data_IF_786793751519
#
_entry.id   IF_786793751519
#
_cell.length_a   1.000
_cell.length_b   1.000
_cell.length_c   1.000
_cell.angle_alpha   90.00
_cell.angle_beta   90.00
_cell.angle_gamma   90.00
#
_symmetry.space_group_name_H-M   'P 1'
#
loop_
_entity.id
_entity.type
_entity.pdbx_description
1 polymer ?
#
# COMPACT_ATOMS: atom_id res chain seq x y z
N UNK A 1 -5.91 -26.83 15.55
CA UNK A 1 -5.86 -26.26 13.97
C UNK A 1 -6.70 -25.62 12.89
N UNK A 2 -6.51 -23.65 12.81
CA UNK A 2 -7.56 -23.06 12.14
C UNK A 2 -6.65 -22.68 10.60
N UNK A 3 -7.58 -23.96 9.74
CA UNK A 3 -7.03 -23.85 8.36
C UNK A 3 -7.98 -23.10 7.48
N UNK A 4 -7.35 -22.11 6.74
CA UNK A 4 -7.76 -21.49 5.46
C UNK A 4 -9.36 -21.41 5.42
N UNK A 5 -9.70 -19.97 5.47
CA UNK A 5 -10.33 -18.97 4.64
C UNK A 5 -9.10 -18.05 3.57
N UNK A 6 -8.66 -18.19 2.69
CA UNK A 6 -8.57 -18.03 1.55
C UNK A 6 -9.19 -17.93 0.29
N UNK A 7 -10.15 -16.39 0.00
CA UNK A 7 -10.87 -16.32 -0.78
C UNK A 7 -11.31 -14.80 -0.77
N UNK A 8 -10.49 -13.72 -1.61
CA UNK A 8 -11.22 -12.70 -2.43
C UNK A 8 -10.42 -11.70 -2.82
N UNK A 9 -9.52 -12.09 -3.87
CA UNK A 9 -8.69 -11.32 -4.52
C UNK A 9 -9.37 -10.06 -4.68
N UNK A 10 -8.81 -8.77 -4.90
CA UNK A 10 -9.08 -7.34 -5.26
C UNK A 10 -9.88 -6.33 -4.40
N UNK A 11 -10.37 -6.97 -3.38
CA UNK A 11 -11.60 -6.20 -2.52
C UNK A 11 -11.68 -6.61 -1.27
N UNK A 12 -10.27 -6.35 -0.19
CA UNK A 12 -10.23 -6.75 1.24
C UNK A 12 -9.21 -6.87 1.70
N UNK A 13 -8.15 -5.58 1.40
CA UNK A 13 -7.09 -5.34 2.85
C UNK A 13 -7.82 -5.04 4.21
N UNK A 14 -7.87 -6.21 5.13
CA UNK A 14 -8.45 -6.06 6.36
C UNK A 14 -8.01 -4.22 6.81
N UNK A 15 -9.08 -3.53 7.69
CA UNK A 15 -8.39 -2.38 7.64
C UNK A 15 -7.46 -1.90 8.28
N UNK A 16 -7.17 -3.61 9.46
CA UNK A 16 -5.22 -3.60 9.78
C UNK A 16 -4.26 -3.77 8.81
N UNK A 17 -4.09 -4.34 7.88
CA UNK A 17 -3.34 -4.77 6.93
C UNK A 17 -3.34 -2.83 6.16
N UNK A 18 -4.34 -2.52 6.02
CA UNK A 18 -4.21 -0.74 5.25
C UNK A 18 -4.10 -0.14 6.15
N UNK A 19 -4.00 -0.16 7.64
CA UNK A 19 -2.86 0.52 8.39
C UNK A 19 -1.92 0.50 8.80
N UNK A 20 -1.49 -0.49 8.55
CA UNK A 20 0.18 -0.88 8.93
C UNK A 20 0.88 -0.71 7.35
N UNK A 21 0.38 -0.53 6.19
CA UNK A 21 0.99 -0.12 4.86
C UNK A 21 0.97 1.10 4.65
N UNK A 22 -0.14 1.85 5.39
CA UNK A 22 -0.12 3.74 5.48
C UNK A 22 0.88 3.90 6.48
N UNK A 23 0.75 3.01 7.18
CA UNK A 23 2.13 3.69 8.46
C UNK A 23 3.44 3.34 7.82
N UNK A 24 3.51 2.32 7.38
CA UNK A 24 5.10 2.29 6.69
C UNK A 24 5.16 2.94 5.78
N UNK A 25 4.13 3.34 4.47
CA UNK A 25 4.24 4.03 3.48
C UNK A 25 4.68 5.89 3.76
N UNK A 26 4.12 6.09 5.39
CA UNK A 26 3.85 7.46 5.87
C UNK A 26 5.43 7.56 6.35
N UNK A 27 6.20 6.85 7.00
CA UNK A 27 7.14 6.80 7.32
C UNK A 27 8.37 6.77 6.43
N UNK A 28 8.42 6.16 5.66
CA UNK A 28 9.37 5.96 3.91
C UNK A 28 9.27 7.68 4.00
N UNK A 29 7.76 8.15 3.78
CA UNK A 29 7.50 9.50 2.95
C UNK A 29 7.88 10.62 3.67
N UNK A 30 7.80 10.55 5.18
CA UNK A 30 7.70 11.44 6.24
C UNK A 30 6.60 12.40 6.29
N UNK A 31 5.66 11.55 6.22
CA UNK A 31 4.04 11.76 6.22
C UNK A 31 3.58 11.35 7.24
N UNK A 32 2.32 11.52 7.59
CA UNK A 32 1.52 10.88 9.05
C UNK A 32 0.70 9.46 8.16
N UNK A 33 0.13 8.55 8.50
CA UNK A 33 -0.85 8.04 8.17
C UNK A 33 -2.44 8.06 7.43
N UNK A 34 -2.64 9.01 8.31
CA UNK A 34 -4.18 10.43 8.40
C UNK A 34 -3.65 11.04 6.80
N UNK A 35 -2.55 11.50 6.98
CA UNK A 35 -2.37 12.38 5.73
C UNK A 35 -2.23 11.65 4.56
N UNK A 36 -1.43 10.63 4.52
CA UNK A 36 -1.38 9.71 3.47
C UNK A 36 -2.79 9.23 3.02
N UNK A 37 -3.47 8.61 3.63
CA UNK A 37 -5.12 8.29 3.58
C UNK A 37 -6.04 9.47 2.89
N UNK A 38 -5.74 10.15 3.87
CA UNK A 38 -6.38 11.39 3.01
C UNK A 38 -6.25 11.84 1.79
N UNK A 39 -4.50 12.31 1.38
CA UNK A 39 -3.79 12.31 0.33
C UNK A 39 -4.05 11.12 -1.22
N UNK A 40 -4.21 9.94 -0.55
CA UNK A 40 -4.58 9.13 -1.73
C UNK A 40 -6.19 8.97 -2.03
N UNK A 41 -7.37 9.22 -1.18
CA UNK A 41 -8.62 9.65 -1.66
C UNK A 41 -8.66 10.30 -1.76
N UNK A 42 -8.14 11.67 -1.61
CA UNK A 42 -8.47 12.92 -2.78
C UNK A 42 -7.68 13.18 -3.91
N UNK A 43 -7.22 12.02 -4.31
CA UNK A 43 -6.33 11.94 -5.68
C UNK A 43 -4.82 12.55 -5.73
N UNK A 44 -4.45 12.97 -4.18
CA UNK A 44 -3.42 13.49 -4.29
C UNK A 44 -1.96 12.60 -4.70
N UNK A 45 -2.09 12.13 -5.71
CA UNK A 45 -0.82 11.64 -6.48
C UNK A 45 -0.02 12.22 -6.69
N UNK A 46 0.02 13.70 -7.42
CA UNK A 46 0.90 14.36 -7.51
C UNK A 46 1.75 14.73 -6.99
N UNK A 47 0.77 15.03 -5.00
CA UNK A 47 1.75 15.82 -4.33
C UNK A 47 2.53 14.19 -3.34
N UNK A 48 2.17 12.97 -3.91
CA UNK A 48 3.36 12.15 -3.10
C UNK A 48 4.23 11.69 -4.19
N UNK A 49 4.38 11.77 -5.42
CA UNK A 49 4.88 11.88 -6.28
C UNK A 49 6.06 13.21 -6.56
N UNK A 50 5.58 14.44 -5.75
CA UNK A 50 6.56 15.35 -5.62
C UNK A 50 7.61 14.89 -4.86
N UNK A 51 7.19 14.29 -3.66
CA UNK A 51 8.28 13.66 -2.50
C UNK A 51 8.46 12.47 -2.65
N UNK A 52 8.27 11.68 -3.83
CA UNK A 52 9.04 10.85 -3.95
C UNK A 52 10.88 10.83 -5.39
N UNK A 53 11.85 10.06 -4.30
CA UNK A 53 12.41 9.96 -6.18
C UNK A 53 12.05 9.70 -7.19
N UNK A 54 12.75 10.25 -8.41
CA UNK A 54 12.04 10.32 -9.62
C UNK A 54 11.89 9.09 -10.22
N UNK A 55 12.82 8.39 -9.62
CA UNK A 55 12.85 6.91 -10.40
C UNK A 55 11.23 6.10 -9.39
N UNK A 56 11.10 6.75 -8.34
CA UNK A 56 9.89 5.74 -7.80
C UNK A 56 8.65 6.68 -8.28
N UNK A 57 8.66 8.02 -8.09
CA UNK A 57 7.85 8.82 -9.07
C UNK A 57 7.40 8.26 -9.80
N UNK A 58 8.18 8.20 -11.28
CA UNK A 58 7.51 7.93 -12.47
C UNK A 58 6.68 6.41 -12.41
N UNK A 59 7.45 5.54 -11.17
CA UNK A 59 6.79 3.92 -11.31
C UNK A 59 5.42 4.00 -10.46
N UNK A 60 5.50 5.15 -9.35
CA UNK A 60 4.38 5.34 -9.11
C UNK A 60 2.76 6.16 -9.28
N UNK A 61 3.52 6.72 -10.20
CA UNK A 61 2.49 8.01 -11.15
C UNK A 61 1.69 6.31 -12.58
N UNK A 62 3.08 5.92 -12.59
CA UNK A 62 2.81 4.18 -13.54
C UNK A 62 1.48 3.66 -12.73
N UNK A 63 1.75 3.02 -11.88
CA UNK A 63 0.57 2.01 -11.01
C UNK A 63 -0.42 2.65 -10.54
N UNK A 64 -0.18 4.42 -10.07
CA UNK A 64 -1.82 4.83 -9.51
C UNK A 64 -2.46 5.38 -10.45
N UNK A 65 -2.06 5.70 -12.00
CA UNK A 65 -2.94 6.11 -12.86
C UNK A 65 -3.63 4.83 -13.36
N UNK A 66 -3.11 3.67 -12.93
CA UNK A 66 -3.45 2.04 -13.75
C UNK A 66 -4.12 1.31 -12.34
N UNK A 67 -5.44 1.40 -12.02
CA UNK A 67 -6.06 0.65 -11.09
C UNK A 67 -5.78 -0.67 -11.12
N UNK A 68 -6.07 -1.05 -12.45
CA UNK A 68 -5.77 -2.50 -12.43
C UNK A 68 -4.31 -3.00 -12.14
N UNK A 69 -3.47 -2.38 -12.88
CA UNK A 69 -2.00 -2.73 -12.40
C UNK A 69 -1.18 -2.33 -11.02
N UNK A 70 -2.29 -1.35 -10.01
CA UNK A 70 -2.20 -1.68 -9.26
C UNK A 70 -3.11 -2.72 -7.78
N UNK A 71 -4.26 -3.14 -8.66
CA UNK A 71 -4.62 -4.44 -8.24
C UNK A 71 -3.92 -5.81 -8.35
N UNK A 72 -3.25 -5.72 -9.92
CA UNK A 72 -2.06 -7.06 -9.88
C UNK A 72 -0.67 -6.93 -8.76
N UNK A 73 -0.44 -5.82 -8.77
CA UNK A 73 0.99 -5.64 -7.82
C UNK A 73 0.40 -5.87 -6.60
N UNK A 74 -0.54 -5.79 -6.03
CA UNK A 74 -1.22 -5.62 -4.47
C UNK A 74 -1.75 -7.80 -4.41
N UNK A 75 -2.44 -7.70 -5.27
CA UNK A 75 -2.28 -9.24 -5.80
C UNK A 75 -1.15 -10.03 -5.99
N UNK A 76 0.00 -9.79 -6.32
CA UNK A 76 1.46 -10.41 -6.40
C UNK A 76 1.36 -11.32 -5.20
N UNK A 77 2.66 -12.32 -5.65
CA UNK A 77 3.09 -12.78 -3.75
C UNK A 77 3.63 -12.03 -3.54
N UNK A 78 4.80 -11.27 -4.74
CA UNK A 78 5.82 -10.35 -3.68
C UNK A 78 4.89 -9.51 -2.79
N UNK A 79 4.21 -8.50 -2.79
CA UNK A 79 3.14 -7.63 -2.58
C UNK A 79 2.53 -8.24 -0.78
N UNK A 80 2.14 -9.96 -1.14
CA UNK A 80 1.69 -10.20 -0.28
C UNK A 80 2.65 -10.70 1.21
N UNK A 81 4.10 -11.19 0.04
CA UNK A 81 4.91 -11.80 1.29
C UNK A 81 5.27 -10.05 2.27
N UNK A 82 5.78 -8.86 1.27
CA UNK A 82 5.99 -8.08 2.20
C UNK A 82 5.05 -7.11 3.07
N UNK A 83 3.57 -7.39 2.81
CA UNK A 83 2.37 -6.93 3.32
C UNK A 83 1.87 -7.99 5.12
N UNK A 84 2.64 -9.20 4.74
CA UNK A 84 2.83 -10.20 6.04
C UNK A 84 3.92 -9.72 6.84
N UNK A 85 5.32 -9.92 6.20
CA UNK A 85 6.40 -9.31 6.84
C UNK A 85 6.57 -7.67 7.73
N UNK A 86 5.91 -7.18 6.88
CA UNK A 86 5.38 -5.40 7.54
C UNK A 86 4.22 -5.62 8.77
N UNK A 87 3.36 -6.45 8.60
CA UNK A 87 2.04 -7.68 9.87
C UNK A 87 3.16 -7.98 10.95
N UNK A 88 3.71 -8.55 10.71
CA UNK A 88 5.26 -9.25 11.50
C UNK A 88 5.79 -8.14 12.06
N UNK A 89 5.82 -7.27 11.88
CA UNK A 89 7.12 -6.34 12.49
C UNK A 89 6.18 -5.73 13.40
N UNK A 90 4.98 -5.41 13.43
CA UNK A 90 4.20 -4.35 14.11
C UNK A 90 3.70 -5.37 15.01
N UNK A 91 4.06 -6.48 15.29
CA UNK A 91 3.37 -7.07 16.69
C UNK A 91 4.54 -7.96 17.94
N UNK A 92 6.07 -7.02 17.30
CA UNK A 92 7.18 -7.11 18.25
C UNK A 92 6.88 -5.44 18.93
#
# INVERSE_FOLDING_TARGET
>A
MNDSSAKSGAAGLTPDQLNALLQFASKRLGTTPEQLAKTVQAGGSDSLASKLPPDKAAKFASISGDQAKMQELLNSPQARQLIQQLMNQKKK
#
